data_IF_280345950031
#
_entry.id   IF_280345950031
#
_cell.length_a   1.000
_cell.length_b   1.000
_cell.length_c   1.000
_cell.angle_alpha   90.00
_cell.angle_beta   90.00
_cell.angle_gamma   90.00
#
_symmetry.space_group_name_H-M   'P 1'
#
loop_
_entity.id
_entity.type
_entity.pdbx_description
1 polymer ?
#
# COMPACT_ATOMS: atom_id res chain seq x y z
N UNK A 1 1.57 -1.43 -65.25
CA UNK A 1 0.84 -0.35 -64.09
C UNK A 1 0.84 -1.26 -62.76
N UNK A 2 0.35 -2.46 -62.67
CA UNK A 2 0.01 -2.93 -61.30
C UNK A 2 1.70 -4.06 -60.93
N UNK A 3 2.21 -4.72 -61.89
CA UNK A 3 3.34 -6.02 -61.65
C UNK A 3 5.14 -5.20 -60.62
N UNK A 4 4.86 -3.93 -60.47
CA UNK A 4 5.73 -2.91 -59.94
C UNK A 4 5.63 -2.99 -59.05
N UNK A 5 4.12 -2.70 -58.14
CA UNK A 5 4.21 -2.57 -56.44
C UNK A 5 4.62 -3.73 -55.44
N UNK A 6 4.34 -5.25 -55.85
CA UNK A 6 4.50 -6.11 -55.26
C UNK A 6 5.80 -6.59 -54.83
N UNK A 7 7.10 -6.23 -55.96
CA UNK A 7 8.49 -6.15 -55.30
C UNK A 7 8.89 -5.09 -54.58
N UNK A 8 8.30 -4.14 -53.79
CA UNK A 8 8.94 -3.05 -52.95
C UNK A 8 8.60 -3.74 -51.27
N UNK A 9 7.16 -3.91 -51.68
CA UNK A 9 6.74 -4.35 -49.74
C UNK A 9 7.50 -5.83 -49.74
N UNK A 10 8.10 -6.71 -50.33
CA UNK A 10 9.30 -8.14 -49.77
C UNK A 10 10.23 -7.47 -49.80
N UNK A 11 10.66 -5.98 -49.79
CA UNK A 11 12.29 -5.96 -49.38
C UNK A 11 12.46 -5.31 -47.72
N UNK A 12 11.49 -4.78 -47.18
CA UNK A 12 11.61 -4.43 -45.60
C UNK A 12 11.84 -5.77 -44.69
N UNK A 13 11.22 -7.02 -45.21
CA UNK A 13 11.11 -7.72 -43.77
C UNK A 13 12.06 -8.87 -43.69
N UNK A 14 13.72 -8.48 -44.05
CA UNK A 14 14.55 -8.81 -43.23
C UNK A 14 15.86 -7.71 -43.33
N UNK A 15 15.85 -6.76 -41.77
CA UNK A 15 16.58 -6.41 -41.62
C UNK A 15 17.04 -5.87 -40.35
N UNK A 16 17.48 -6.20 -39.21
CA UNK A 16 18.05 -5.81 -37.95
C UNK A 16 16.89 -4.46 -37.39
N UNK A 17 16.10 -4.55 -36.60
CA UNK A 17 15.27 -3.95 -35.83
C UNK A 17 16.01 -3.78 -33.95
N UNK A 18 17.09 -3.24 -34.62
CA UNK A 18 18.33 -2.93 -33.38
C UNK A 18 18.92 -1.71 -33.64
N UNK A 19 18.75 -0.61 -34.63
CA UNK A 19 19.32 0.63 -34.98
C UNK A 19 18.44 2.12 -35.05
N UNK A 20 16.77 1.55 -35.32
CA UNK A 20 16.29 2.49 -36.14
C UNK A 20 15.79 3.07 -34.09
N UNK A 21 15.16 2.66 -33.37
CA UNK A 21 15.01 3.17 -31.96
C UNK A 21 16.11 3.74 -30.90
N UNK A 22 16.96 3.72 -31.66
CA UNK A 22 18.04 5.10 -31.25
C UNK A 22 17.89 6.52 -31.52
N UNK A 23 17.43 6.19 -32.91
CA UNK A 23 17.51 7.55 -33.83
C UNK A 23 16.26 8.66 -33.97
N UNK A 24 14.93 7.72 -33.36
CA UNK A 24 13.72 8.55 -32.94
C UNK A 24 14.17 9.33 -31.87
N UNK A 25 14.90 8.69 -30.45
CA UNK A 25 15.32 9.41 -29.46
C UNK A 25 15.92 10.86 -29.45
N UNK A 26 15.99 11.05 -30.29
CA UNK A 26 17.35 12.18 -30.91
C UNK A 26 16.47 13.60 -31.42
N UNK A 27 15.49 13.17 -32.17
CA UNK A 27 14.38 13.88 -33.38
C UNK A 27 13.54 14.41 -32.02
N UNK A 28 12.99 13.67 -31.47
CA UNK A 28 12.13 14.43 -30.53
C UNK A 28 12.74 15.55 -29.36
N UNK A 29 13.64 15.35 -29.07
CA UNK A 29 14.77 16.62 -28.04
C UNK A 29 15.19 17.02 -28.87
N UNK A 30 15.26 17.64 -29.96
CA UNK A 30 15.40 18.84 -31.04
C UNK A 30 14.33 19.79 -31.37
N UNK A 31 13.18 19.30 -31.49
CA UNK A 31 11.71 19.95 -31.70
C UNK A 31 11.36 20.38 -30.50
N UNK A 32 11.48 20.35 -29.58
CA UNK A 32 11.22 20.58 -28.19
C UNK A 32 11.51 21.99 -27.80
N UNK A 33 13.49 21.75 -27.41
CA UNK A 33 14.22 22.92 -27.53
C UNK A 33 13.96 24.64 -28.36
N UNK A 34 13.24 23.72 -29.64
CA UNK A 34 13.78 25.33 -30.94
C UNK A 34 12.22 26.01 -30.74
N UNK A 35 11.30 25.49 -29.88
CA UNK A 35 9.70 26.29 -29.33
C UNK A 35 10.22 27.29 -28.04
N UNK A 36 11.55 27.38 -27.49
CA UNK A 36 11.60 28.58 -26.35
C UNK A 36 12.72 29.88 -26.67
N UNK A 37 12.92 29.91 -28.14
CA UNK A 37 13.62 30.71 -29.23
C UNK A 37 13.23 31.75 -29.41
N UNK A 38 11.92 31.90 -30.21
CA UNK A 38 11.98 32.43 -31.48
C UNK A 38 9.90 33.08 -31.05
N UNK A 39 9.63 33.90 -30.25
CA UNK A 39 8.57 34.88 -30.30
C UNK A 39 9.47 36.05 -29.41
N UNK A 40 9.69 36.93 -29.25
CA UNK A 40 9.76 38.21 -29.09
C UNK A 40 10.21 39.45 -30.54
N UNK A 41 9.40 40.48 -30.68
CA UNK A 41 9.12 41.73 -30.90
C UNK A 41 8.64 41.65 -32.81
N UNK A 42 7.56 42.16 -32.76
CA UNK A 42 7.21 43.31 -33.49
C UNK A 42 5.98 43.36 -34.36
N UNK A 43 5.46 44.94 -34.29
CA UNK A 43 5.80 46.04 -33.53
C UNK A 43 4.28 47.02 -33.65
N UNK A 44 4.72 48.18 -33.23
CA UNK A 44 3.73 49.53 -33.76
C UNK A 44 2.31 49.43 -33.22
N UNK A 45 1.43 50.71 -33.12
CA UNK A 45 1.51 51.70 -32.20
C UNK A 45 0.16 52.02 -31.61
N UNK A 46 0.24 53.50 -30.95
CA UNK A 46 0.69 54.85 -30.93
C UNK A 46 -0.52 55.43 -29.96
N UNK A 47 -0.30 56.45 -28.90
CA UNK A 47 0.72 57.00 -28.05
C UNK A 47 0.17 57.23 -26.83
N UNK A 48 1.15 58.20 -26.16
CA UNK A 48 0.70 58.32 -24.47
C UNK A 48 2.12 58.37 -23.56
N UNK A 49 3.09 59.31 -23.94
CA UNK A 49 4.08 60.35 -23.37
C UNK A 49 4.26 60.09 -21.57
N UNK A 50 5.15 59.39 -21.17
CA UNK A 50 6.17 59.40 -20.24
C UNK A 50 6.61 60.60 -19.59
N UNK A 51 6.75 61.17 -17.92
CA UNK A 51 7.80 61.08 -17.85
C UNK A 51 8.09 61.10 -16.05
N UNK A 52 8.71 61.45 -15.07
CA UNK A 52 10.17 61.10 -14.80
C UNK A 52 10.28 61.25 -13.95
N UNK A 53 11.66 60.41 -13.00
CA UNK A 53 11.86 60.46 -11.38
C UNK A 53 12.40 61.67 -11.34
N UNK A 54 12.31 62.03 -9.83
CA UNK A 54 13.41 62.01 -8.96
C UNK A 54 12.73 62.11 -7.79
N UNK A 55 13.83 61.61 -6.74
CA UNK A 55 13.93 61.61 -5.02
C UNK A 55 13.49 63.41 -4.59
N UNK A 56 12.75 63.91 -3.54
CA UNK A 56 13.13 64.87 -2.99
C UNK A 56 12.83 65.08 -2.00
N UNK A 57 13.06 64.79 -0.45
CA UNK A 57 13.81 64.84 0.82
C UNK A 57 13.23 66.05 1.06
N UNK A 58 12.21 66.44 1.73
CA UNK A 58 11.40 67.80 2.00
C UNK A 58 10.85 67.71 3.45
N UNK A 59 12.06 67.79 4.52
CA UNK A 59 10.95 68.48 5.95
C UNK A 59 11.04 69.54 5.80
N UNK A 60 9.16 69.50 6.23
CA UNK A 60 9.32 70.91 8.10
C UNK A 60 7.43 71.05 8.33
N UNK A 61 7.96 70.84 9.25
CA UNK A 61 7.01 70.80 10.04
C UNK A 61 5.49 70.71 10.42
N UNK A 62 4.96 69.75 11.46
CA UNK A 62 4.09 70.02 12.53
C UNK A 62 2.34 70.68 12.07
N UNK A 63 2.04 69.69 12.21
CA UNK A 63 0.32 69.89 12.75
C UNK A 63 0.19 68.46 13.71
N UNK A 64 -0.52 68.66 15.01
CA UNK A 64 -0.62 67.38 15.86
C UNK A 64 -1.94 66.48 15.74
N UNK A 65 -2.09 65.46 15.53
CA UNK A 65 -3.16 64.80 15.91
C UNK A 65 -2.65 62.97 16.44
N UNK A 66 -2.70 63.10 17.82
CA UNK A 66 -2.28 61.49 18.59
C UNK A 66 -3.60 60.79 18.12
N UNK A 67 -2.90 59.76 17.39
CA UNK A 67 -4.21 58.22 17.41
C UNK A 67 -3.63 57.38 17.44
N UNK A 68 -3.97 56.73 18.44
CA UNK A 68 -3.20 55.51 19.09
C UNK A 68 -3.88 54.44 17.84
N UNK A 69 -2.99 54.25 16.92
CA UNK A 69 -3.28 53.03 16.42
C UNK A 69 -1.92 52.41 17.32
N UNK A 70 -2.32 51.41 18.27
CA UNK A 70 -1.59 49.67 18.50
C UNK A 70 -1.86 48.92 17.23
N UNK A 71 -0.47 49.33 16.99
CA UNK A 71 0.02 47.83 16.19
C UNK A 71 -0.33 47.12 17.67
N UNK A 72 -0.83 46.05 17.84
CA UNK A 72 -1.25 44.80 18.74
C UNK A 72 -0.40 43.77 18.08
N UNK A 73 1.07 43.89 18.67
CA UNK A 73 2.09 43.27 18.23
C UNK A 73 1.71 41.90 19.10
N UNK A 74 0.30 40.95 18.52
CA UNK A 74 0.17 39.48 18.50
C UNK A 74 1.05 38.67 19.21
N UNK A 75 2.32 38.62 20.10
CA UNK A 75 3.78 37.78 20.42
C UNK A 75 3.21 36.50 19.98
N UNK A 76 3.55 35.84 18.99
CA UNK A 76 3.24 34.83 18.60
C UNK A 76 3.86 33.66 19.58
N UNK A 77 2.83 32.85 19.92
CA UNK A 77 2.82 31.65 20.57
C UNK A 77 3.83 30.39 20.10
N UNK A 78 4.64 29.79 21.13
CA UNK A 78 5.64 29.04 20.69
C UNK A 78 5.18 27.56 21.03
N UNK A 79 5.05 26.67 20.28
CA UNK A 79 4.70 25.72 20.49
C UNK A 79 5.37 24.40 19.99
N UNK A 80 6.16 23.98 21.29
CA UNK A 80 7.07 22.97 21.56
C UNK A 80 6.82 21.30 20.85
N UNK A 81 7.08 20.30 20.20
CA UNK A 81 6.34 19.12 20.80
C UNK A 81 7.22 18.40 20.38
N UNK A 82 7.42 17.40 21.65
CA UNK A 82 8.39 15.78 21.20
C UNK A 82 7.62 14.77 21.91
N UNK A 83 8.11 13.73 21.11
CA UNK A 83 7.12 12.52 21.47
C UNK A 83 8.33 11.41 21.27
N UNK A 84 8.15 10.18 22.49
CA UNK A 84 9.15 9.07 22.76
C UNK A 84 8.05 8.08 22.69
N UNK A 85 8.51 6.64 22.23
CA UNK A 85 8.24 5.62 22.15
C UNK A 85 7.74 4.83 23.63
N UNK A 86 8.05 5.18 25.23
CA UNK A 86 8.18 5.21 26.32
C UNK A 86 8.59 6.58 27.37
N UNK A 87 8.69 6.05 28.62
CA UNK A 87 9.18 7.18 29.40
C UNK A 87 10.20 6.75 29.68
N UNK A 88 11.06 7.66 28.80
CA UNK A 88 12.55 7.77 28.72
C UNK A 88 12.65 9.23 28.08
N UNK A 89 14.37 9.65 27.72
CA UNK A 89 14.62 10.89 27.65
C UNK A 89 15.07 10.58 26.11
N UNK A 90 14.77 10.25 24.94
CA UNK A 90 14.89 9.78 23.86
C UNK A 90 13.66 10.08 22.87
N UNK A 91 13.80 11.27 22.09
CA UNK A 91 12.90 11.46 21.50
C UNK A 91 12.70 10.58 20.11
N UNK A 92 11.51 10.54 19.22
CA UNK A 92 11.66 10.00 18.06
C UNK A 92 12.33 10.70 17.11
N UNK A 93 12.67 10.64 16.37
CA UNK A 93 13.85 11.25 15.02
C UNK A 93 12.97 11.73 13.97
N UNK A 94 12.35 10.49 13.21
CA UNK A 94 11.25 10.47 12.15
C UNK A 94 10.56 9.30 12.06
N UNK A 95 9.60 9.64 11.45
CA UNK A 95 8.17 9.16 10.92
C UNK A 95 7.36 9.56 11.61
N UNK A 96 7.32 10.42 12.90
CA UNK A 96 5.96 11.24 13.10
C UNK A 96 4.89 11.94 12.17
N UNK A 97 4.37 12.21 12.06
CA UNK A 97 3.28 12.96 11.55
C UNK A 97 2.29 13.80 12.75
N UNK A 98 2.55 15.48 12.52
CA UNK A 98 1.96 16.15 13.70
C UNK A 98 1.12 16.91 12.80
N UNK A 99 -0.21 16.90 13.26
CA UNK A 99 -0.94 17.63 12.83
C UNK A 99 -2.12 18.81 13.44
N UNK A 100 -2.30 19.91 13.74
CA UNK A 100 -2.31 20.92 14.46
C UNK A 100 -4.24 21.82 14.03
N UNK A 101 -5.01 21.29 14.96
CA UNK A 101 -6.03 21.87 14.51
C UNK A 101 -6.59 22.58 15.04
N UNK A 102 -7.67 23.45 14.57
CA UNK A 102 -8.69 24.60 14.90
C UNK A 102 -9.69 23.83 16.18
N UNK A 103 -10.06 24.33 17.11
CA UNK A 103 -11.42 23.16 17.92
C UNK A 103 -12.57 23.20 17.69
N UNK A 104 -12.67 23.95 16.87
CA UNK A 104 -14.16 23.90 16.09
C UNK A 104 -14.17 23.75 15.11
N UNK A 105 -15.47 23.44 14.48
CA UNK A 105 -15.92 22.86 13.31
C UNK A 105 -16.01 23.53 12.18
N UNK A 106 -15.38 23.79 11.03
CA UNK A 106 -15.57 24.47 9.81
C UNK A 106 -16.51 23.93 9.15
N UNK A 107 -17.08 24.90 8.38
CA UNK A 107 -18.37 24.79 7.45
C UNK A 107 -18.38 22.94 6.63
N UNK A 108 -17.59 22.49 6.40
CA UNK A 108 -17.34 21.34 5.87
C UNK A 108 -17.44 20.27 6.98
N UNK A 109 -17.69 20.49 8.40
CA UNK A 109 -18.51 20.47 9.67
C UNK A 109 -17.13 19.04 9.79
N UNK A 110 -15.78 19.66 9.44
CA UNK A 110 -14.81 18.61 10.07
C UNK A 110 -13.80 20.48 10.94
N UNK A 111 -12.64 19.26 11.47
CA UNK A 111 -11.93 20.48 12.03
C UNK A 111 -10.65 21.11 11.36
N UNK A 112 -10.36 22.64 11.44
CA UNK A 112 -9.64 22.94 10.09
C UNK A 112 -8.39 22.65 10.29
N UNK A 113 -7.42 22.13 9.77
CA UNK A 113 -6.02 21.83 9.58
C UNK A 113 -5.11 23.44 9.65
N UNK A 114 -4.09 23.84 10.94
CA UNK A 114 -3.44 25.07 10.55
C UNK A 114 -2.15 24.66 10.44
N UNK A 115 -1.94 23.78 10.84
CA UNK A 115 -0.27 22.91 10.62
C UNK A 115 -0.06 21.89 10.43
N UNK A 116 0.97 21.07 9.62
CA UNK A 116 1.29 19.89 9.45
C UNK A 116 2.74 19.78 9.88
N UNK A 117 3.05 18.65 9.90
CA UNK A 117 5.00 18.53 10.44
C UNK A 117 5.08 17.06 9.80
N UNK A 118 6.26 16.77 9.12
CA UNK A 118 6.54 15.30 9.17
C UNK A 118 7.91 15.07 9.58
N UNK A 119 8.53 14.14 10.59
CA UNK A 119 9.59 13.79 10.85
C UNK A 119 9.81 13.57 12.28
N UNK A 120 10.78 14.24 13.07
CA UNK A 120 10.80 13.85 14.89
C UNK A 120 10.32 15.32 15.40
N UNK A 121 10.38 15.46 16.57
CA UNK A 121 9.89 16.49 17.32
C UNK A 121 9.90 17.86 16.36
N UNK A 122 8.89 18.69 16.66
CA UNK A 122 8.06 19.23 15.79
C UNK A 122 8.30 21.20 16.71
N UNK A 123 8.04 22.05 15.91
CA UNK A 123 8.10 23.52 16.54
C UNK A 123 6.95 24.21 15.13
N UNK A 124 5.98 24.86 16.27
CA UNK A 124 5.44 25.81 15.56
C UNK A 124 5.27 27.15 15.90
N UNK A 125 5.41 28.19 15.42
CA UNK A 125 5.04 29.42 15.96
C UNK A 125 3.45 30.03 15.23
N UNK A 126 2.69 30.26 16.43
CA UNK A 126 1.06 30.25 16.22
C UNK A 126 0.62 31.37 16.62
N UNK A 127 -0.77 31.59 16.57
CA UNK A 127 -1.56 32.78 17.23
C UNK A 127 -2.11 32.55 18.72
N UNK A 128 -1.97 33.19 19.32
CA UNK A 128 -2.71 33.07 20.96
C UNK A 128 -4.47 32.61 20.88
N UNK A 129 -4.21 31.25 21.46
CA UNK A 129 -5.30 30.56 20.50
C UNK A 129 -6.14 29.35 21.07
N UNK A 130 -6.81 28.61 21.30
CA UNK A 130 -7.10 26.91 21.09
C UNK A 130 -6.92 26.49 20.35
N UNK A 131 -6.20 25.01 20.47
CA UNK A 131 -5.56 24.36 19.31
C UNK A 131 -6.01 22.88 19.57
N UNK A 132 -5.97 21.50 18.58
CA UNK A 132 -5.72 20.40 19.01
C UNK A 132 -4.55 19.80 18.06
N UNK A 133 -3.73 18.99 18.69
CA UNK A 133 -2.60 18.54 18.57
C UNK A 133 -3.53 17.38 18.16
N UNK A 134 -2.68 16.51 16.77
CA UNK A 134 -2.70 15.24 16.55
C UNK A 134 -1.87 14.45 16.20
N UNK A 135 -0.73 13.69 17.05
CA UNK A 135 0.49 13.30 16.96
C UNK A 135 -0.08 11.94 16.02
N UNK A 136 1.05 11.36 14.95
CA UNK A 136 0.56 10.02 14.55
C UNK A 136 1.92 9.36 13.96
N UNK A 137 1.94 7.81 14.57
CA UNK A 137 3.33 7.26 14.43
C UNK A 137 2.75 5.76 13.83
N UNK A 138 3.00 5.60 12.56
CA UNK A 138 2.34 4.31 11.94
C UNK A 138 0.90 4.30 12.30
N UNK A 139 0.48 2.82 12.87
CA UNK A 139 -0.83 3.32 13.70
C UNK A 139 -0.89 3.40 14.95
N UNK A 140 -0.08 4.02 15.68
CA UNK A 140 -0.36 4.79 17.04
C UNK A 140 -0.63 6.55 17.05
N UNK A 141 -1.56 6.68 17.43
CA UNK A 141 -2.27 7.79 17.92
C UNK A 141 -2.30 8.61 19.02
N UNK A 142 -1.74 9.83 18.76
CA UNK A 142 -2.61 10.65 20.56
C UNK A 142 -3.02 12.26 19.77
N UNK A 143 -3.73 12.35 21.05
CA UNK A 143 -4.70 13.76 20.82
C UNK A 143 -4.42 14.43 21.55
N UNK A 144 -4.09 15.63 22.53
CA UNK A 144 -4.26 16.52 23.03
C UNK A 144 -4.78 18.14 22.75
N UNK A 145 -5.07 18.68 24.12
CA UNK A 145 -5.56 19.92 24.00
C UNK A 145 -4.54 20.91 24.52
N UNK A 146 -4.24 22.11 23.88
CA UNK A 146 -3.90 23.51 24.20
C UNK A 146 -4.56 24.85 23.96
N UNK A 147 -4.05 25.15 25.29
CA UNK A 147 -4.45 26.55 24.96
C UNK A 147 -3.04 27.43 25.07
N UNK A 148 -2.99 28.37 24.03
CA UNK A 148 -1.74 29.64 24.11
C UNK A 148 -1.83 30.92 24.25
N UNK A 149 -1.19 31.27 25.35
CA UNK A 149 -0.78 32.71 25.45
C UNK A 149 -0.15 33.56 24.61
N UNK A 150 -0.39 34.78 24.57
CA UNK A 150 0.26 35.78 24.06
C UNK A 150 1.95 35.44 24.24
N UNK A 151 2.76 35.46 23.63
CA UNK A 151 4.60 35.29 23.70
C UNK A 151 4.70 34.08 24.79
N UNK A 152 4.04 33.47 24.81
CA UNK A 152 4.03 31.85 26.07
C UNK A 152 4.75 30.97 24.96
N UNK A 153 5.78 30.13 25.79
CA UNK A 153 6.63 29.14 24.55
C UNK A 153 6.11 27.60 25.81
N UNK A 154 5.12 27.08 25.25
CA UNK A 154 4.64 25.92 25.47
C UNK A 154 5.21 24.42 24.85
N UNK A 155 5.97 24.30 26.26
CA UNK A 155 6.64 22.53 25.99
C UNK A 155 5.77 21.78 26.12
N UNK A 156 5.04 20.59 25.34
CA UNK A 156 4.24 19.23 25.16
C UNK A 156 5.47 18.41 24.97
N UNK A 157 5.13 16.89 25.86
CA UNK A 157 6.19 15.36 25.59
C UNK A 157 4.77 14.60 25.16
N UNK A 158 5.24 13.44 24.33
CA UNK A 158 3.88 12.77 24.38
C UNK A 158 4.73 11.63 24.41
N UNK A 159 3.79 10.58 25.53
CA UNK A 159 4.32 9.21 25.31
C UNK A 159 3.87 8.59 24.52
N UNK A 160 3.88 7.79 23.28
CA UNK A 160 3.39 7.43 22.61
C UNK A 160 2.87 5.50 23.13
N UNK A 161 3.49 5.09 24.17
CA UNK A 161 3.71 3.89 24.16
C UNK A 161 4.11 2.83 23.07
N UNK A 162 4.65 3.23 22.46
CA UNK A 162 4.74 2.76 20.95
C UNK A 162 5.70 1.27 20.60
N UNK A 163 5.45 -0.11 20.15
CA UNK A 163 6.84 -1.09 19.61
C UNK A 163 6.53 -1.14 18.36
N UNK A 164 7.36 -1.35 17.88
CA UNK A 164 7.11 -2.65 16.39
C UNK A 164 6.76 -3.99 16.50
N UNK A 165 6.26 -4.34 15.42
CA UNK A 165 6.15 -6.04 15.40
C UNK A 165 6.94 -6.02 13.86
N UNK A 166 7.89 -7.04 13.56
CA UNK A 166 8.03 -8.05 11.88
C UNK A 166 7.14 -9.09 12.82
N UNK A 167 6.61 -9.37 11.31
CA UNK A 167 6.08 -10.84 11.29
C UNK A 167 6.86 -10.85 9.78
N UNK A 168 7.05 -12.42 9.68
CA UNK A 168 7.44 -13.76 8.73
C UNK A 168 6.69 -15.00 9.20
N UNK A 169 7.11 -15.82 8.17
CA UNK A 169 6.60 -17.23 8.72
C UNK A 169 7.64 -18.11 7.91
N UNK A 170 7.81 -19.54 8.10
CA UNK A 170 7.96 -21.01 7.77
C UNK A 170 7.30 -22.14 7.26
N UNK A 171 7.79 -22.44 6.53
CA UNK A 171 6.85 -24.22 6.21
C UNK A 171 7.78 -25.33 7.48
N UNK A 172 6.93 -26.36 7.56
CA UNK A 172 7.86 -27.60 8.33
C UNK A 172 9.07 -27.82 7.64
N UNK A 173 8.81 -28.26 6.39
CA UNK A 173 9.77 -28.73 5.43
C UNK A 173 9.78 -27.72 3.95
N UNK A 174 11.15 -27.28 3.18
CA UNK A 174 10.84 -26.77 2.19
C UNK A 174 11.36 -24.70 2.17
N UNK A 175 10.94 -24.15 1.76
CA UNK A 175 10.73 -22.95 1.99
C UNK A 175 9.33 -22.06 1.41
N UNK A 176 8.92 -20.95 2.11
CA UNK A 176 7.82 -20.09 1.77
C UNK A 176 7.66 -19.26 0.69
N UNK A 177 6.99 -19.41 0.07
CA UNK A 177 6.63 -18.30 -1.28
C UNK A 177 6.20 -16.73 -0.63
N UNK A 178 7.43 -15.81 -0.39
CA UNK A 178 7.09 -14.64 0.38
C UNK A 178 6.22 -13.82 -0.68
N UNK A 179 5.86 -14.26 -1.87
CA UNK A 179 4.65 -13.07 -2.37
C UNK A 179 3.26 -13.90 -1.71
N UNK A 180 3.31 -14.73 -2.30
CA UNK A 180 1.30 -15.32 -1.47
C UNK A 180 1.46 -14.95 0.41
N UNK A 181 2.68 -14.64 0.96
CA UNK A 181 2.49 -14.62 2.15
C UNK A 181 2.21 -13.19 2.25
N UNK A 182 0.96 -12.99 3.27
CA UNK A 182 0.67 -11.71 3.90
C UNK A 182 -0.13 -11.81 5.53
N UNK A 183 0.20 -11.10 6.33
CA UNK A 183 -0.78 -10.82 7.59
C UNK A 183 -1.69 -10.17 7.72
N UNK A 184 -2.59 -10.46 8.79
CA UNK A 184 -3.59 -9.80 8.88
C UNK A 184 -3.17 -9.55 11.06
N UNK A 185 -3.81 -8.10 11.34
CA UNK A 185 -3.38 -8.31 12.76
C UNK A 185 -4.66 -7.36 12.95
N UNK A 186 -5.19 -7.54 14.20
CA UNK A 186 -6.92 -7.71 15.18
C UNK A 186 -6.55 -7.06 16.26
N UNK A 187 -7.38 -6.28 16.63
CA UNK A 187 -7.47 -5.85 17.71
C UNK A 187 -7.73 -6.75 18.98
N UNK A 188 -7.33 -6.94 19.93
CA UNK A 188 -7.77 -7.98 21.08
C UNK A 188 -8.71 -7.55 21.89
N UNK A 189 -10.13 -8.21 21.24
CA UNK A 189 -11.10 -7.98 22.10
C UNK A 189 -12.07 -9.02 20.96
N UNK A 190 -12.10 -9.99 20.88
CA UNK A 190 -13.14 -10.82 20.42
C UNK A 190 -12.68 -12.44 20.00
N UNK A 191 -13.36 -13.53 20.28
CA UNK A 191 -13.04 -14.91 19.49
C UNK A 191 -13.93 -14.61 17.78
N UNK A 192 -13.06 -15.26 16.58
CA UNK A 192 -14.06 -15.35 15.42
C UNK A 192 -15.04 -14.35 14.86
N UNK A 193 -14.93 -13.32 14.79
CA UNK A 193 -15.38 -12.22 13.67
C UNK A 193 -14.15 -11.53 13.19
N UNK A 194 -14.74 -11.07 12.05
CA UNK A 194 -13.54 -10.12 10.86
C UNK A 194 -13.99 -8.46 11.63
N UNK A 195 -14.36 -8.38 12.52
CA UNK A 195 -14.26 -7.25 13.55
C UNK A 195 -13.48 -7.01 14.03
N UNK A 196 -12.81 -5.48 14.13
CA UNK A 196 -11.50 -5.62 14.94
C UNK A 196 -9.97 -5.50 14.24
N UNK A 197 -10.06 -5.78 12.82
CA UNK A 197 -8.86 -5.88 11.58
C UNK A 197 -8.03 -4.05 11.90
N UNK A 198 -7.14 -4.18 12.71
CA UNK A 198 -6.54 -2.89 12.74
C UNK A 198 -5.57 -2.69 11.24
N UNK A 199 -4.83 -4.14 10.36
CA UNK A 199 -4.00 -3.67 9.48
C UNK A 199 -4.29 -5.25 8.53
N UNK A 200 -4.53 -5.30 7.37
CA UNK A 200 -4.67 -6.30 6.63
C UNK A 200 -3.75 -6.07 5.64
N UNK A 201 -3.24 -7.40 4.82
CA UNK A 201 -2.27 -7.23 4.08
C UNK A 201 -0.68 -7.11 4.24
N UNK A 202 -0.28 -7.16 5.42
CA UNK A 202 0.96 -6.89 6.02
C UNK A 202 2.01 -7.57 5.28
N UNK A 203 3.19 -7.43 4.81
CA UNK A 203 4.41 -8.59 4.18
C UNK A 203 4.91 -8.75 5.07
N UNK A 204 6.17 -10.09 4.78
CA UNK A 204 7.01 -10.57 5.69
C UNK A 204 7.96 -9.75 5.51
N UNK A 205 8.27 -9.51 6.71
CA UNK A 205 9.56 -9.06 7.33
C UNK A 205 9.56 -7.13 7.30
N UNK A 206 8.66 -6.86 7.28
CA UNK A 206 8.17 -5.31 7.04
C UNK A 206 7.74 -4.81 9.11
N UNK A 207 8.22 -3.96 9.48
CA UNK A 207 8.38 -3.11 10.64
C UNK A 207 6.93 -2.36 10.55
N UNK A 208 5.67 -3.23 11.22
CA UNK A 208 4.33 -2.23 11.91
C UNK A 208 4.84 -1.92 12.94
N UNK A 209 4.54 -0.24 13.20
CA UNK A 209 4.24 0.20 14.44
C UNK A 209 2.51 0.25 15.21
N UNK A 210 3.02 -0.14 15.96
CA UNK A 210 1.52 -1.08 17.29
C UNK A 210 1.43 0.02 18.76
N UNK A 211 0.55 0.24 19.52
CA UNK A 211 0.50 0.87 20.80
C UNK A 211 1.26 -1.12 21.17
N UNK A 212 1.67 -0.53 22.58
CA UNK A 212 1.82 -1.82 23.37
C UNK A 212 0.79 -2.29 23.77
N UNK A 213 0.11 -3.75 23.92
CA UNK A 213 -0.81 -4.05 24.41
C UNK A 213 -0.40 -5.57 23.90
N UNK A 214 -2.03 -6.06 23.66
CA UNK A 214 -1.80 -7.85 22.97
C UNK A 214 -2.68 -7.54 21.69
N UNK A 215 -2.52 -8.44 20.91
CA UNK A 215 -2.72 -8.19 19.32
C UNK A 215 -3.48 -9.71 19.15
N UNK A 216 -3.85 -10.25 18.37
CA UNK A 216 -4.12 -11.27 17.09
C UNK A 216 -3.45 -11.15 16.07
N UNK A 217 -2.73 -12.37 15.45
CA UNK A 217 -2.28 -12.45 14.08
C UNK A 217 -2.58 -13.73 13.18
N UNK A 218 -3.14 -13.21 12.12
CA UNK A 218 -3.15 -14.15 11.14
C UNK A 218 -2.59 -14.18 9.71
N UNK A 219 -1.61 -15.08 9.80
CA UNK A 219 -1.06 -15.49 8.85
C UNK A 219 -1.47 -16.41 7.87
N UNK A 220 -1.62 -15.60 6.70
CA UNK A 220 -2.15 -16.28 5.91
C UNK A 220 -0.57 -16.72 4.40
N UNK A 221 -1.26 -17.93 3.94
CA UNK A 221 -0.55 -18.59 2.65
C UNK A 221 -1.14 -18.76 1.69
N UNK A 222 -0.78 -18.37 0.54
CA UNK A 222 -2.28 -18.39 -0.88
C UNK A 222 -3.38 -17.96 -0.39
N UNK A 223 -4.16 -17.89 -1.20
CA UNK A 223 -5.87 -17.56 -0.92
C UNK A 223 -6.56 -18.02 -0.64
N UNK A 224 -6.41 -19.65 0.20
CA UNK A 224 -7.68 -20.45 0.01
C UNK A 224 -7.22 -21.26 1.83
N UNK A 225 -6.79 -22.04 2.15
CA UNK A 225 -7.23 -22.62 3.52
C UNK A 225 -6.22 -22.21 4.22
N UNK A 226 -4.66 -22.40 3.59
CA UNK A 226 -3.26 -22.18 4.51
C UNK A 226 -3.21 -21.00 5.62
N UNK A 227 -4.09 -20.64 6.62
CA UNK A 227 -4.35 -19.75 7.80
C UNK A 227 -3.53 -20.12 9.30
N UNK A 228 -2.89 -19.37 9.81
CA UNK A 228 -1.78 -20.00 10.78
C UNK A 228 -2.51 -18.71 12.01
N UNK A 229 -2.69 -18.94 12.59
CA UNK A 229 -3.16 -17.70 13.63
C UNK A 229 -2.35 -18.09 15.49
N UNK A 230 -1.82 -16.80 15.87
CA UNK A 230 -1.27 -16.57 16.70
C UNK A 230 -1.38 -15.42 17.98
N UNK A 231 -1.54 -15.29 19.18
CA UNK A 231 -1.70 -13.95 19.94
C UNK A 231 0.00 -13.17 20.18
N UNK A 232 0.09 -11.75 20.34
CA UNK A 232 1.31 -11.49 20.24
C UNK A 232 1.33 -10.58 20.90
N UNK A 233 2.59 -10.10 21.96
CA UNK A 233 2.38 -8.92 22.68
C UNK A 233 3.26 -7.70 22.31
N UNK A 234 2.64 -6.57 22.18
CA UNK A 234 3.68 -5.62 21.43
C UNK A 234 4.58 -4.56 22.96
N UNK A 235 5.66 -4.44 23.35
CA UNK A 235 6.16 -3.79 23.93
C UNK A 235 7.02 -2.59 23.43
N UNK A 236 6.28 -1.48 24.11
CA UNK A 236 6.86 -0.11 24.54
C UNK A 236 8.10 0.17 24.37
N UNK A 237 8.86 0.51 23.57
CA UNK A 237 10.36 0.91 22.68
C UNK A 237 11.09 0.02 22.27
N UNK A 238 10.36 -1.58 22.22
CA UNK A 238 10.86 -2.84 21.60
C UNK A 238 10.39 -2.97 20.05
N UNK A 239 11.03 -3.86 19.16
CA UNK A 239 10.38 -4.64 18.33
C UNK A 239 10.27 -6.04 19.00
N UNK A 240 9.39 -6.74 18.45
CA UNK A 240 8.74 -7.97 18.55
C UNK A 240 9.44 -8.61 17.04
N UNK A 241 9.51 -9.96 17.08
CA UNK A 241 9.80 -10.82 15.74
C UNK A 241 9.14 -12.00 16.10
N UNK A 242 8.54 -12.38 15.27
CA UNK A 242 7.24 -12.95 15.31
C UNK A 242 7.49 -14.01 14.07
N UNK A 243 7.36 -15.81 14.27
CA UNK A 243 7.69 -16.37 13.32
C UNK A 243 6.89 -17.47 13.11
N UNK A 244 5.52 -17.35 12.36
CA UNK A 244 4.59 -18.29 12.08
C UNK A 244 4.92 -19.70 11.05
N UNK A 245 4.68 -20.73 11.78
CA UNK A 245 5.33 -22.18 11.00
C UNK A 245 3.53 -22.33 10.30
N UNK A 246 3.73 -22.85 8.83
CA UNK A 246 2.95 -23.27 7.92
C UNK A 246 2.92 -24.54 7.78
N UNK A 247 1.63 -25.12 7.52
CA UNK A 247 2.00 -27.31 7.17
C UNK A 247 0.91 -26.82 5.52
N UNK A 248 1.96 -27.04 4.99
CA UNK A 248 1.39 -26.27 3.43
C UNK A 248 1.94 -26.04 2.32
N UNK A 249 1.32 -26.33 1.08
CA UNK A 249 2.64 -26.53 -0.13
C UNK A 249 1.90 -25.78 -1.03
N UNK A 250 2.52 -25.47 -2.70
CA UNK A 250 1.94 -24.90 -3.35
C UNK A 250 1.79 -26.21 -4.68
N UNK A 251 0.50 -25.89 -5.21
CA UNK A 251 -0.20 -27.30 -5.88
C UNK A 251 -0.55 -27.15 -7.44
N UNK A 252 -0.01 -27.45 -8.18
CA UNK A 252 -0.40 -27.04 -9.55
C UNK A 252 -0.81 -27.96 -10.08
N UNK A 253 -2.44 -28.05 -10.21
CA UNK A 253 -3.47 -29.10 -10.99
C UNK A 253 -3.63 -28.77 -12.57
N UNK A 254 -3.34 -29.77 -13.18
CA UNK A 254 -3.70 -29.45 -14.82
C UNK A 254 -4.43 -31.26 -15.27
N UNK A 255 -5.21 -31.38 -16.31
CA UNK A 255 -6.21 -31.81 -17.09
C UNK A 255 -5.13 -32.39 -18.13
N UNK A 256 -4.85 -33.59 -18.17
CA UNK A 256 -4.58 -33.80 -19.55
C UNK A 256 -4.57 -34.97 -20.52
N UNK A 257 -4.47 -35.51 -21.56
CA UNK A 257 -5.06 -36.44 -22.21
C UNK A 257 -4.50 -37.92 -22.01
N UNK A 258 -2.98 -37.73 -21.66
CA UNK A 258 -2.04 -38.89 -21.60
C UNK A 258 -1.12 -38.11 -20.10
N UNK A 259 -0.80 -39.03 -19.27
CA UNK A 259 0.45 -38.64 -18.02
C UNK A 259 1.62 -37.94 -18.67
N UNK A 260 1.91 -36.73 -18.32
CA UNK A 260 2.72 -36.17 -18.91
C UNK A 260 2.51 -35.14 -20.13
N UNK A 261 1.20 -35.28 -20.73
CA UNK A 261 0.68 -34.62 -21.76
C UNK A 261 0.56 -33.28 -21.59
N UNK A 262 0.58 -32.16 -22.56
CA UNK A 262 -0.44 -30.75 -22.35
C UNK A 262 -1.99 -30.64 -21.77
N UNK A 263 -1.76 -29.70 -21.07
CA UNK A 263 -3.17 -29.33 -19.89
C UNK A 263 -4.24 -29.06 -21.04
N UNK A 264 -5.47 -29.23 -20.63
CA UNK A 264 -6.90 -29.05 -21.79
C UNK A 264 -7.06 -27.76 -20.92
N UNK A 265 -7.32 -27.08 -22.14
CA UNK A 265 -8.04 -25.54 -21.96
C UNK A 265 -9.36 -25.48 -21.37
N UNK A 266 -10.32 -24.91 -21.26
CA UNK A 266 -11.30 -24.80 -20.96
C UNK A 266 -12.15 -25.21 -19.64
N UNK A 267 -10.94 -25.97 -18.82
CA UNK A 267 -11.54 -26.91 -17.86
C UNK A 267 -12.14 -25.82 -16.20
N UNK A 268 -13.36 -26.02 -16.19
CA UNK A 268 -13.70 -26.03 -14.49
C UNK A 268 -13.05 -26.73 -13.71
N UNK A 269 -12.83 -26.24 -12.59
CA UNK A 269 -12.02 -26.72 -11.38
C UNK A 269 -12.79 -26.74 -10.54
N UNK A 270 -13.22 -27.82 -9.70
CA UNK A 270 -13.92 -27.66 -8.33
C UNK A 270 -13.05 -28.48 -6.96
N UNK A 271 -12.52 -27.98 -6.10
CA UNK A 271 -11.39 -28.94 -5.18
C UNK A 271 -12.21 -29.04 -3.99
N UNK A 272 -12.21 -30.00 -3.12
CA UNK A 272 -12.65 -30.48 -2.26
C UNK A 272 -11.85 -30.82 -1.05
N UNK A 273 -12.46 -30.95 0.24
CA UNK A 273 -11.81 -31.96 1.30
C UNK A 273 -12.00 -33.60 1.11
N UNK A 274 -11.33 -34.03 1.84
CA UNK A 274 -11.99 -35.33 2.14
C UNK A 274 -13.83 -35.73 2.21
N UNK A 275 -13.79 -35.01 2.96
CA UNK A 275 -15.29 -34.88 3.18
C UNK A 275 -16.57 -34.27 2.12
N UNK A 276 -15.56 -34.31 0.92
CA UNK A 276 -16.61 -33.40 0.22
C UNK A 276 -17.49 -31.88 0.18
N UNK A 277 -16.73 -31.36 1.17
CA UNK A 277 -16.62 -29.78 0.72
C UNK A 277 -15.50 -28.98 0.13
N UNK A 278 -16.04 -28.04 -0.74
CA UNK A 278 -15.99 -27.46 -1.93
C UNK A 278 -15.10 -26.25 -0.94
N UNK A 279 -13.84 -26.18 -1.38
CA UNK A 279 -13.09 -25.44 -0.89
C UNK A 279 -12.55 -24.30 -1.95
N UNK A 280 -12.86 -24.49 -3.07
CA UNK A 280 -11.98 -23.53 -4.35
C UNK A 280 -12.75 -24.07 -5.70
N UNK A 281 -13.06 -22.82 -6.63
CA UNK A 281 -13.85 -23.29 -7.97
C UNK A 281 -12.80 -22.58 -8.91
N UNK A 282 -12.61 -22.67 -9.92
CA UNK A 282 -12.02 -21.81 -10.75
C UNK A 282 -12.37 -22.33 -12.39
N UNK A 283 -11.82 -21.63 -13.29
CA UNK A 283 -11.88 -22.11 -14.68
C UNK A 283 -10.29 -21.66 -15.41
N UNK A 284 -9.45 -22.85 -16.00
CA UNK A 284 -8.08 -22.49 -16.42
C UNK A 284 -7.34 -24.28 -16.71
N UNK A 285 -6.65 -23.76 -17.84
CA UNK A 285 -5.57 -25.05 -18.14
C UNK A 285 -5.01 -25.63 -17.06
N UNK A 286 -4.36 -24.57 -16.33
CA UNK A 286 -2.99 -24.61 -14.99
C UNK A 286 -4.32 -24.15 -14.06
N UNK A 287 -4.03 -24.43 -12.99
CA UNK A 287 -4.83 -23.76 -11.66
C UNK A 287 -3.15 -24.19 -10.74
N UNK A 288 -2.85 -22.31 -10.41
CA UNK A 288 -1.41 -22.65 -9.09
C UNK A 288 -2.58 -22.66 -7.90
N UNK A 289 -2.18 -23.47 -7.06
CA UNK A 289 -2.95 -22.52 -5.74
C UNK A 289 -2.42 -23.03 -4.43
N UNK A 290 -2.28 -22.79 -2.99
CA UNK A 290 -1.66 -23.53 -1.90
C UNK A 290 -3.08 -24.02 -1.00
N UNK A 291 -2.43 -24.67 -0.51
CA UNK A 291 -3.12 -25.85 0.58
C UNK A 291 -2.47 -26.08 1.28
N UNK A 292 -3.14 -26.40 2.58
CA UNK A 292 -2.94 -26.81 3.90
C UNK A 292 -2.24 -28.35 3.94
N UNK A 293 -1.29 -29.10 4.47
CA UNK A 293 -1.68 -30.69 4.89
C UNK A 293 -2.73 -31.54 4.99
N UNK A 294 -2.65 -32.18 4.26
CA UNK A 294 -4.20 -33.29 4.15
C UNK A 294 -4.35 -33.70 2.56
N UNK A 295 -6.16 -34.55 2.37
CA UNK A 295 -6.26 -35.16 1.65
C UNK A 295 -7.38 -34.56 1.04
N UNK A 296 -7.03 -34.45 -0.32
CA UNK A 296 -8.36 -33.56 -1.08
C UNK A 296 -8.53 -34.51 -2.59
N UNK A 297 -9.69 -34.25 -3.12
CA UNK A 297 -10.34 -34.79 -4.46
C UNK A 297 -9.68 -32.98 -5.67
N UNK A 298 -9.37 -33.57 -6.57
CA UNK A 298 -9.46 -32.19 -7.36
C UNK A 298 -10.89 -32.96 -8.93
N UNK A 299 -11.46 -32.03 -8.90
CA UNK A 299 -12.99 -32.17 -9.88
C UNK A 299 -12.81 -31.42 -10.70
N UNK A 300 -12.22 -31.98 -12.20
CA UNK A 300 -11.93 -31.26 -13.37
C UNK A 300 -13.19 -31.76 -14.75
N UNK A 301 -13.75 -30.74 -14.27
CA UNK A 301 -15.21 -30.85 -16.10
C UNK A 301 -14.24 -30.52 -16.78
N UNK A 302 -14.08 -31.15 -18.30
CA UNK A 302 -13.77 -30.34 -19.35
C UNK A 302 -15.27 -30.81 -20.39
N UNK A 303 -15.55 -29.78 -21.11
CA UNK A 303 -16.85 -29.60 -21.75
C UNK A 303 -18.26 -30.79 -20.45
N UNK A 304 -18.86 -31.78 -21.24
CA UNK A 304 -19.53 -32.63 -20.95
C UNK A 304 -19.05 -34.07 -19.71
N UNK A 305 -17.87 -33.49 -19.54
CA UNK A 305 -16.72 -34.87 -19.09
C UNK A 305 -16.41 -34.47 -17.44
N UNK A 306 -16.56 -35.11 -16.44
CA UNK A 306 -16.25 -34.93 -15.54
C UNK A 306 -14.86 -35.74 -15.19
N UNK A 307 -14.09 -35.73 -14.42
CA UNK A 307 -12.68 -36.23 -14.23
C UNK A 307 -12.42 -35.77 -12.79
N UNK A 308 -12.20 -36.62 -11.87
CA UNK A 308 -11.70 -36.56 -10.84
C UNK A 308 -10.50 -37.33 -9.62
N UNK A 309 -9.76 -36.67 -9.27
CA UNK A 309 -8.20 -36.99 -8.63
C UNK A 309 -8.02 -36.84 -7.13
N UNK A 310 -8.06 -37.91 -6.13
CA UNK A 310 -7.28 -38.43 -5.33
C UNK A 310 -5.92 -37.58 -5.03
N UNK A 311 -5.96 -36.69 -4.14
CA UNK A 311 -4.43 -36.40 -4.08
C UNK A 311 -3.77 -36.04 -2.40
N UNK A 312 -2.35 -35.86 -1.72
CA UNK A 312 -2.09 -35.81 -0.51
C UNK A 312 -1.63 -34.37 -0.89
N UNK A 313 -1.38 -33.50 0.09
CA UNK A 313 -0.75 -32.33 0.33
C UNK A 313 0.63 -32.44 1.89
N UNK A 314 1.63 -32.27 1.11
CA UNK A 314 2.29 -32.62 1.96
C UNK A 314 3.33 -31.11 2.58
N UNK A 315 2.92 -31.26 3.90
CA UNK A 315 4.03 -29.48 3.99
C UNK A 315 5.67 -29.53 3.05
N UNK A 316 5.46 -28.21 2.50
CA UNK A 316 6.43 -28.16 2.03
C UNK A 316 7.36 -29.04 0.46
N UNK A 317 5.80 -29.83 0.36
CA UNK A 317 6.30 -30.41 -0.95
C UNK A 317 5.57 -29.44 -2.42
N UNK A 318 6.10 -29.09 -3.00
CA UNK A 318 5.50 -28.08 -3.85
C UNK A 318 5.12 -29.33 -5.48
N UNK A 319 3.72 -29.61 -5.51
CA UNK A 319 3.50 -30.75 -6.81
C UNK A 319 2.67 -30.57 -8.17
N UNK A 320 2.79 -31.23 -8.78
CA UNK A 320 2.30 -30.63 -9.88
C UNK A 320 1.09 -31.84 -10.46
N UNK A 321 0.07 -32.03 -9.82
CA UNK A 321 -1.00 -32.61 -9.91
C UNK A 321 -1.58 -33.33 -11.24
N UNK A 322 -1.47 -33.85 -12.22
CA UNK A 322 -2.14 -34.54 -13.14
C UNK A 322 -3.31 -34.77 -13.15
N UNK A 323 -4.18 -34.89 -13.43
CA UNK A 323 -5.67 -35.59 -13.97
C UNK A 323 -5.54 -35.88 -15.15
N UNK A 324 -5.72 -36.87 -15.29
CA UNK A 324 -5.86 -37.99 -16.60
C UNK A 324 -7.42 -37.94 -17.80
N UNK A 325 -7.21 -37.74 -18.47
CA UNK A 325 -8.69 -37.72 -18.91
C UNK A 325 -9.62 -38.89 -19.64
N UNK A 326 -8.77 -40.17 -19.18
CA UNK A 326 -9.44 -41.46 -18.90
C UNK A 326 -10.59 -42.23 -18.53
N UNK A 327 -10.80 -43.47 -18.27
CA UNK A 327 -11.86 -44.14 -17.61
C UNK A 327 -11.89 -44.49 -16.51
N UNK A 328 -10.77 -44.28 -16.15
CA UNK A 328 -10.86 -44.38 -14.08
C UNK A 328 -11.24 -43.31 -13.19
N UNK A 329 -10.36 -42.31 -14.11
CA UNK A 329 -10.78 -41.15 -13.68
C UNK A 329 -12.30 -40.61 -13.86
N UNK A 330 -12.81 -40.99 -14.73
CA UNK A 330 -13.94 -40.55 -14.90
C UNK A 330 -15.43 -40.86 -13.97
N UNK A 331 -15.92 -39.79 -13.75
CA UNK A 331 -17.17 -40.36 -12.82
C UNK A 331 -18.15 -40.41 -13.15
N UNK A 332 -18.66 -41.85 -13.22
CA UNK A 332 -19.95 -42.41 -13.36
C UNK A 332 -21.02 -41.90 -13.19
N UNK A 333 -21.65 -41.25 -13.72
CA UNK A 333 -23.10 -41.07 -13.51
C UNK A 333 -23.86 -41.95 -14.13
N UNK A 334 -24.65 -42.62 -13.03
CA UNK A 334 -24.85 -44.01 -13.10
C UNK A 334 -26.94 -43.43 -13.22
N UNK A 335 -27.09 -43.38 -14.60
CA UNK A 335 -28.12 -42.71 -15.14
C UNK A 335 -29.34 -44.05 -14.81
N UNK A 336 -29.54 -44.18 -13.31
CA UNK A 336 -30.87 -45.08 -13.30
C UNK A 336 -31.55 -43.80 -12.71
N UNK A 337 -32.48 -43.79 -13.66
CA UNK A 337 -34.25 -42.66 -13.57
C UNK A 337 -34.89 -42.93 -14.48
N UNK A 338 -35.47 -43.52 -14.47
CA UNK A 338 -36.71 -44.40 -15.55
C UNK A 338 -38.19 -44.23 -14.98
#
# INVERSE_FOLDING_TARGET
MILLLEKIITLVNNAKMGTITKILGRCVWLCVALILLFFNDCAFSEEGREQYYSQKQSTNIILKSQDHEKEDLVSQSRLILHARLKNSNEDIVKGLVWRIYAPILGVDNKLPLIATYEGGSARFDLEPGSYLIHLSFGHVGAVDHVNLESGQSLVKNFNLDAGGVILNATLLNGTINEKELHFTIYEDEKENDDTGVILSNVKPQSIVRLKAGHYHVASHYGSINAIVRSDIQVDAGKITEVILEHQAAQIVLKLVRQEGGEALADTSWSITNDSGDIIYETVGAYVSLVLVEGEYIAIAKNKDKIYQRVFSVVSGHDEDISVVADAQNMQKIDEEMD
#
